data_IF_058985302856
#
_entry.id   IF_058985302856
#
_cell.length_a   1.000
_cell.length_b   1.000
_cell.length_c   1.000
_cell.angle_alpha   90.00
_cell.angle_beta   90.00
_cell.angle_gamma   90.00
#
_symmetry.space_group_name_H-M   'P 1'
#
loop_
_entity.id
_entity.type
_entity.pdbx_description
1 polymer ?
#
# COMPACT_ATOMS: atom_id res chain seq x y z
N UNK A 1 1.36 32.51 -3.67
CA UNK A 1 0.31 31.29 -4.44
C UNK A 1 0.07 30.56 -2.96
N UNK A 2 -0.86 29.65 -3.15
CA UNK A 2 -1.11 28.42 -2.41
C UNK A 2 -0.39 27.24 -3.05
N UNK A 3 0.46 27.44 -3.10
CA UNK A 3 1.54 26.07 -3.29
C UNK A 3 1.44 25.10 -4.02
N UNK A 4 0.41 25.06 -5.24
CA UNK A 4 -0.08 23.73 -6.04
C UNK A 4 -1.14 22.65 -5.23
N UNK A 5 -1.61 21.77 -6.09
CA UNK A 5 -2.22 20.60 -5.63
C UNK A 5 -1.56 19.74 -4.77
N UNK A 6 -2.22 19.81 -3.76
CA UNK A 6 -2.08 18.69 -2.74
C UNK A 6 -2.86 17.66 -2.51
N UNK A 7 -2.40 16.50 -2.43
CA UNK A 7 -2.42 14.69 -2.54
C UNK A 7 -2.47 14.72 -1.23
N UNK A 8 -3.38 14.00 -0.84
CA UNK A 8 -3.61 13.55 0.34
C UNK A 8 -4.22 11.87 0.12
N UNK A 9 -3.12 10.83 0.64
CA UNK A 9 -3.96 9.50 1.00
C UNK A 9 -4.09 9.37 2.01
N UNK A 10 -5.45 8.92 2.48
CA UNK A 10 -6.10 8.03 3.40
C UNK A 10 -5.88 6.76 3.68
N UNK A 11 -5.19 6.01 2.99
CA UNK A 11 -4.94 4.56 3.17
C UNK A 11 -3.69 4.49 1.98
N UNK A 12 -3.09 2.84 2.10
CA UNK A 12 -2.16 2.84 1.60
C UNK A 12 -2.75 1.58 0.70
N UNK A 13 -2.71 1.86 -0.81
CA UNK A 13 -3.23 0.91 -1.45
C UNK A 13 -2.39 -1.03 -1.73
N UNK A 14 -2.92 -1.70 -2.10
CA UNK A 14 -2.43 -2.95 -2.44
C UNK A 14 -1.18 -3.29 -2.91
N UNK A 15 -0.84 -2.37 -4.08
CA UNK A 15 0.24 -1.45 -4.82
C UNK A 15 1.07 -0.33 -4.58
N UNK A 16 2.18 -0.52 -4.47
CA UNK A 16 3.18 0.86 -4.26
C UNK A 16 2.64 1.61 -5.26
N UNK A 17 2.59 0.61 -6.84
CA UNK A 17 2.51 1.77 -8.07
C UNK A 17 0.66 2.58 -8.08
N UNK A 18 0.15 2.18 -7.80
CA UNK A 18 -1.18 2.68 -7.26
C UNK A 18 -0.90 4.48 -6.32
N UNK A 19 -0.36 3.76 -5.55
CA UNK A 19 -0.28 4.79 -4.43
C UNK A 19 0.60 5.96 -5.67
N UNK A 20 1.74 5.78 -6.22
CA UNK A 20 2.55 6.78 -6.94
C UNK A 20 1.27 7.48 -8.11
N UNK A 21 0.88 6.70 -8.50
CA UNK A 21 -0.28 7.32 -9.13
C UNK A 21 -1.37 8.16 -8.72
N UNK A 22 -1.50 7.97 -7.51
CA UNK A 22 -2.15 9.30 -6.62
C UNK A 22 -1.42 10.58 -6.50
N UNK A 23 -0.14 10.25 -5.86
CA UNK A 23 1.15 11.13 -5.88
C UNK A 23 1.40 11.79 -7.36
N UNK A 24 1.41 11.17 -8.84
CA UNK A 24 1.52 12.14 -9.59
C UNK A 24 0.70 12.60 -10.29
N UNK A 25 -0.78 12.73 -9.57
CA UNK A 25 -1.78 13.79 -9.97
C UNK A 25 -0.73 14.96 -9.44
N UNK A 26 0.15 15.64 -8.22
CA UNK A 26 0.40 16.79 -8.07
C UNK A 26 1.57 16.95 -8.58
N UNK A 27 2.18 17.75 -8.86
CA UNK A 27 2.97 18.72 -9.57
C UNK A 27 3.54 18.46 -11.35
N UNK A 28 2.42 18.39 -12.22
CA UNK A 28 2.81 18.19 -13.61
C UNK A 28 3.89 19.07 -14.06
N UNK A 29 4.22 18.93 -15.07
CA UNK A 29 4.79 19.72 -16.09
C UNK A 29 5.63 20.75 -15.11
N UNK A 30 6.23 21.04 -13.78
CA UNK A 30 7.16 21.24 -13.02
C UNK A 30 6.29 22.31 -12.25
N UNK A 31 4.74 22.21 -12.17
CA UNK A 31 4.30 22.79 -11.48
C UNK A 31 4.41 22.52 -9.33
N UNK A 32 4.14 23.67 -9.28
CA UNK A 32 4.25 22.96 -7.40
C UNK A 32 3.21 22.06 -6.86
N UNK A 33 3.42 21.27 -6.03
CA UNK A 33 2.79 20.12 -5.54
C UNK A 33 3.51 19.49 -4.51
N UNK A 34 2.09 18.66 -3.34
CA UNK A 34 2.83 18.11 -2.63
C UNK A 34 1.89 16.88 -2.11
N UNK A 35 2.16 15.50 -1.40
CA UNK A 35 1.60 14.66 -1.40
C UNK A 35 1.63 14.37 -0.82
N UNK A 36 1.40 13.52 0.65
CA UNK A 36 0.98 12.51 1.93
C UNK A 36 0.20 12.15 1.98
N UNK A 37 0.65 10.67 2.66
CA UNK A 37 0.09 9.74 2.86
C UNK A 37 0.02 9.28 4.64
N UNK A 38 -1.59 9.32 5.34
CA UNK A 38 -1.87 8.86 6.31
C UNK A 38 -2.41 7.59 6.28
N UNK A 39 -2.19 6.94 7.49
CA UNK A 39 -1.99 5.34 7.63
C UNK A 39 -2.74 5.60 9.26
N UNK A 40 -3.24 4.30 9.19
CA UNK A 40 -4.21 3.85 10.45
C UNK A 40 -2.96 2.22 10.72
N UNK A 41 -2.98 1.76 11.68
CA UNK A 41 -3.08 0.58 11.98
C UNK A 41 -3.95 -0.51 11.81
N UNK A 42 -5.12 0.08 12.05
CA UNK A 42 -6.48 -0.53 11.42
C UNK A 42 -6.85 -0.61 10.45
N UNK A 43 -5.81 -0.18 9.00
CA UNK A 43 -6.22 -0.06 7.91
C UNK A 43 -5.72 -1.53 7.38
N UNK A 44 -7.24 -1.77 6.19
CA UNK A 44 -6.92 -3.22 5.40
C UNK A 44 -5.39 -4.10 4.91
N UNK A 45 -4.41 -2.99 4.80
CA UNK A 45 -3.28 -3.08 4.31
C UNK A 45 -2.48 -4.24 5.31
N UNK A 46 -2.58 -2.87 6.84
CA UNK A 46 -2.04 -3.04 7.77
C UNK A 46 -2.49 -4.85 8.72
N UNK A 47 -4.03 -4.75 8.60
CA UNK A 47 -4.86 -6.19 9.25
C UNK A 47 -4.38 -6.71 8.60
N UNK A 48 -3.66 -7.52 7.42
CA UNK A 48 -2.93 -8.73 6.70
C UNK A 48 -1.62 -9.06 7.87
N UNK A 49 -0.86 -7.76 8.31
CA UNK A 49 -0.48 -8.46 9.32
C UNK A 49 -1.12 -8.51 11.28
N UNK A 50 -0.97 -9.51 11.33
CA UNK A 50 -1.51 -10.06 12.47
C UNK A 50 -1.39 -9.00 13.81
N UNK A 51 -2.92 -7.95 14.25
CA UNK A 51 -2.96 -6.88 14.49
C UNK A 51 -2.49 -6.70 15.78
N UNK A 52 -2.37 -8.20 16.70
CA UNK A 52 -1.80 -8.59 17.94
C UNK A 52 -0.54 -8.16 18.07
N UNK A 53 0.20 -8.43 17.23
CA UNK A 53 1.96 -8.65 17.12
C UNK A 53 2.00 -6.53 17.15
N UNK A 54 1.44 -5.89 16.42
CA UNK A 54 1.26 -4.23 16.61
C UNK A 54 0.95 -3.50 17.40
N UNK A 55 -0.34 -4.17 17.85
CA UNK A 55 -0.38 -3.58 19.41
C UNK A 55 -0.10 -4.20 20.84
N UNK A 56 0.95 -5.24 20.54
CA UNK A 56 1.85 -5.39 21.74
C UNK A 56 3.33 -4.34 20.93
N UNK A 57 3.33 -4.00 20.26
CA UNK A 57 4.96 -3.63 20.16
C UNK A 57 3.98 -1.70 20.52
N UNK A 58 3.06 -1.47 19.97
CA UNK A 58 2.77 0.29 20.14
C UNK A 58 2.43 -0.07 22.00
N UNK A 59 1.85 -0.93 22.57
CA UNK A 59 1.99 -0.69 24.07
C UNK A 59 3.22 -0.72 24.39
N UNK A 60 4.54 -1.43 24.04
CA UNK A 60 5.73 -1.44 24.97
C UNK A 60 6.33 -0.07 24.58
N UNK A 61 6.10 0.30 23.86
CA UNK A 61 6.54 1.85 22.92
C UNK A 61 5.96 2.69 24.33
N UNK A 62 5.21 2.17 24.75
CA UNK A 62 3.86 3.88 25.66
C UNK A 62 3.65 4.98 25.10
N UNK A 63 3.35 4.27 23.65
CA UNK A 63 2.53 5.50 22.72
C UNK A 63 1.14 5.57 22.90
N UNK A 64 0.48 6.56 23.17
CA UNK A 64 -0.90 7.49 23.62
C UNK A 64 -1.26 7.61 22.14
N UNK A 65 -2.73 7.37 22.44
CA UNK A 65 -3.67 7.09 21.18
C UNK A 65 -3.71 8.59 21.23
N UNK A 66 -3.61 9.20 19.63
CA UNK A 66 -3.45 10.54 18.85
C UNK A 66 -2.12 10.63 19.09
N UNK A 67 -1.24 10.37 19.29
CA UNK A 67 0.26 10.66 18.33
C UNK A 67 0.48 9.81 17.50
N UNK A 68 0.69 10.62 16.30
CA UNK A 68 1.59 10.42 15.05
C UNK A 68 2.91 9.19 15.38
N UNK A 69 2.36 8.16 15.02
CA UNK A 69 3.86 7.27 14.82
C UNK A 69 4.89 7.13 13.71
N UNK A 70 5.81 8.42 14.21
CA UNK A 70 6.98 7.93 12.95
C UNK A 70 8.23 7.38 13.75
N UNK A 71 7.85 6.02 13.19
CA UNK A 71 9.27 5.12 13.49
C UNK A 71 9.92 4.67 11.95
N UNK A 72 11.22 4.72 11.40
CA UNK A 72 11.72 3.72 10.43
C UNK A 72 10.97 2.37 10.41
N UNK A 73 10.86 1.55 11.21
CA UNK A 73 10.31 0.34 11.09
C UNK A 73 8.53 0.00 10.90
N UNK A 74 8.52 1.44 10.86
CA UNK A 74 6.69 1.45 10.50
C UNK A 74 6.74 1.42 9.06
N UNK A 75 7.38 2.66 8.57
CA UNK A 75 7.83 2.85 7.07
C UNK A 75 8.35 1.55 6.17
N UNK A 76 9.10 -0.04 6.88
CA UNK A 76 9.45 -0.63 6.40
C UNK A 76 8.72 -1.74 6.59
N UNK A 77 8.19 -1.82 7.39
CA UNK A 77 6.49 -3.14 7.74
C UNK A 77 5.74 -2.87 6.64
N UNK A 78 5.26 -1.67 6.62
CA UNK A 78 4.49 -1.28 5.46
C UNK A 78 4.78 -1.20 4.72
N UNK A 79 5.96 -1.56 3.53
CA UNK A 79 6.31 -1.19 2.45
C UNK A 79 6.57 -2.84 2.14
N UNK A 80 6.83 -3.66 3.45
CA UNK A 80 7.52 -5.63 3.19
C UNK A 80 5.68 -5.80 2.98
N UNK A 81 4.65 -5.16 3.56
CA UNK A 81 3.36 -5.64 3.61
C UNK A 81 2.66 -5.62 2.14
N UNK A 82 2.63 -4.41 1.42
CA UNK A 82 2.25 -4.21 -0.25
C UNK A 82 3.37 -4.75 -0.90
N UNK A 83 4.43 -5.47 -0.88
CA UNK A 83 5.46 -6.51 -1.47
C UNK A 83 4.58 -7.70 -1.26
N UNK A 84 4.05 -8.25 -0.14
CA UNK A 84 3.87 -9.30 -0.04
C UNK A 84 2.06 -9.62 -0.60
N UNK A 85 1.70 -8.39 -0.53
CA UNK A 85 -0.08 -8.26 -1.18
C UNK A 85 0.44 -8.55 -2.77
N UNK A 86 1.40 -7.65 -3.28
CA UNK A 86 1.66 -7.47 -4.57
C UNK A 86 2.35 -8.93 -5.04
N UNK A 87 2.95 -9.85 -4.61
CA UNK A 87 3.43 -11.31 -4.67
C UNK A 87 1.92 -12.44 -4.90
N UNK A 88 1.29 -12.24 -3.70
CA UNK A 88 0.35 -12.74 -4.13
C UNK A 88 -0.53 -12.79 -5.13
N UNK A 89 -1.24 -11.28 -5.17
CA UNK A 89 -1.52 -11.36 -6.49
C UNK A 89 -1.28 -11.69 -7.95
N UNK A 90 0.21 -11.41 -8.10
CA UNK A 90 1.09 -12.01 -9.27
C UNK A 90 0.61 -13.44 -9.23
N UNK A 91 0.62 -14.48 -8.06
CA UNK A 91 0.39 -15.81 -7.99
C UNK A 91 -1.08 -15.99 -8.38
N UNK A 92 -1.76 -15.36 -7.95
CA UNK A 92 -3.17 -15.82 -8.37
C UNK A 92 -3.56 -15.48 -9.82
N UNK A 93 -2.84 -14.31 -10.43
CA UNK A 93 -2.78 -14.20 -11.79
C UNK A 93 -2.21 -15.09 -12.82
N UNK A 94 -0.69 -15.48 -11.88
CA UNK A 94 0.00 -16.54 -12.87
C UNK A 94 -0.90 -18.01 -13.14
N UNK A 95 -1.86 -18.46 -11.82
CA UNK A 95 -2.50 -19.53 -11.90
C UNK A 95 -3.59 -19.36 -12.42
N UNK A 96 -4.50 -18.37 -12.67
CA UNK A 96 -5.73 -18.23 -13.94
C UNK A 96 -4.99 -18.58 -14.98
N UNK A 97 -4.16 -17.47 -15.22
CA UNK A 97 -3.19 -17.81 -16.71
C UNK A 97 -2.90 -19.49 -17.18
N UNK A 98 -2.02 -20.02 -16.44
CA UNK A 98 -2.09 -21.27 -16.49
C UNK A 98 -3.45 -22.50 -16.56
N UNK A 99 -4.48 -22.30 -16.01
CA UNK A 99 -5.68 -22.89 -16.29
C UNK A 99 -6.19 -22.31 -17.29
N UNK A 100 -6.15 -20.89 -18.35
CA UNK A 100 -6.63 -20.47 -19.48
C UNK A 100 -5.74 -21.01 -20.57
N UNK A 101 -4.59 -21.34 -20.60
CA UNK A 101 -4.09 -21.91 -21.72
C UNK A 101 -4.57 -22.99 -22.20
N UNK A 102 -4.90 -23.94 -21.06
CA UNK A 102 -5.45 -25.35 -21.36
C UNK A 102 -6.45 -25.70 -22.19
N UNK A 103 -6.99 -24.34 -21.78
CA UNK A 103 -8.41 -24.25 -22.73
C UNK A 103 -8.69 -23.39 -23.97
N UNK A 104 -7.40 -22.67 -24.18
CA UNK A 104 -7.14 -21.58 -24.71
C UNK A 104 -6.51 -22.91 -26.25
N UNK A 105 -5.82 -24.09 -26.12
CA UNK A 105 -4.99 -24.44 -26.33
C UNK A 105 -6.25 -25.86 -27.41
N UNK A 106 -7.09 -26.02 -26.25
CA UNK A 106 -8.09 -26.82 -26.88
C UNK A 106 -9.04 -26.09 -27.61
N UNK A 107 -9.49 -24.78 -27.92
CA UNK A 107 -9.58 -23.67 -28.77
C UNK A 107 -9.68 -23.27 -29.61
N UNK A 108 -8.20 -23.79 -30.25
CA UNK A 108 -6.95 -23.65 -31.24
C UNK A 108 -6.92 -24.81 -31.96
N UNK A 109 -7.46 -25.71 -31.77
CA UNK A 109 -7.19 -27.16 -32.19
C UNK A 109 -8.45 -27.42 -33.09
#
# INVERSE_FOLDING_TARGET
>A
EAGGLYVIGTERHESRRIDNQLRGRSGRQGDPGRSKFFICVEDDLLRIFAPERLDGIMRTMGMKEGEAIQHPWMSKSVETSQKKVEARNFDIRKNILKYDDVMNDQRKA
#
